data_IF_044485115982
#
_entry.id   IF_044485115982
#
_cell.length_a   1.000
_cell.length_b   1.000
_cell.length_c   1.000
_cell.angle_alpha   90.00
_cell.angle_beta   90.00
_cell.angle_gamma   90.00
#
_symmetry.space_group_name_H-M   'P 1'
#
loop_
_entity.id
_entity.type
_entity.pdbx_description
1 polymer ?
#
# COMPACT_ATOMS: atom_id res chain seq x y z
N UNK A 1 18.99 -9.69 3.70
CA UNK A 1 18.95 -8.04 4.31
C UNK A 1 20.66 -7.50 3.78
N UNK A 2 20.10 -6.23 2.99
CA UNK A 2 21.34 -5.30 2.35
C UNK A 2 22.21 -4.98 3.31
N UNK A 3 23.16 -4.65 3.22
CA UNK A 3 24.40 -4.04 4.03
C UNK A 3 23.89 -2.86 4.70
N UNK A 4 23.52 -1.74 4.25
CA UNK A 4 22.71 -1.15 5.10
C UNK A 4 21.97 -1.32 6.31
N UNK A 5 21.05 -2.06 6.04
CA UNK A 5 20.12 -2.64 7.08
C UNK A 5 20.69 -3.15 8.04
N UNK A 6 22.05 -4.22 7.39
CA UNK A 6 22.62 -4.61 9.07
C UNK A 6 23.54 -3.92 9.69
N UNK A 7 23.90 -2.73 9.28
CA UNK A 7 24.62 -2.02 9.95
C UNK A 7 23.59 -1.32 10.96
N UNK A 8 22.93 -0.99 10.41
CA UNK A 8 21.89 -0.20 11.37
C UNK A 8 20.99 -0.40 12.61
N UNK A 9 20.96 -2.28 12.39
CA UNK A 9 20.84 -3.32 13.12
C UNK A 9 21.99 -3.48 14.19
N UNK A 10 23.11 -3.40 13.86
CA UNK A 10 24.09 -3.82 15.03
C UNK A 10 25.02 -2.89 15.76
N UNK A 11 24.57 -0.94 15.11
CA UNK A 11 24.43 -0.18 15.98
C UNK A 11 22.81 -0.09 16.66
N UNK A 12 22.55 -0.93 16.84
CA UNK A 12 21.41 -0.60 17.62
C UNK A 12 20.53 0.46 17.67
N UNK A 13 20.24 1.17 15.95
CA UNK A 13 19.17 1.99 15.86
C UNK A 13 17.77 1.96 15.64
N UNK A 14 17.37 0.24 15.29
CA UNK A 14 15.94 0.40 15.31
C UNK A 14 15.32 -0.40 16.61
N UNK A 15 15.39 0.63 16.91
CA UNK A 15 14.22 0.73 18.15
C UNK A 15 12.88 1.25 17.91
N UNK A 16 11.92 0.90 17.42
CA UNK A 16 10.43 1.11 17.88
C UNK A 16 9.88 2.02 19.01
N UNK A 17 9.35 3.52 18.66
CA UNK A 17 8.58 3.73 19.45
C UNK A 17 6.92 4.02 19.31
N UNK A 18 5.87 3.84 20.16
CA UNK A 18 4.61 4.33 19.65
C UNK A 18 4.30 5.69 18.94
N UNK A 19 3.43 5.31 18.07
CA UNK A 19 3.19 6.82 17.23
C UNK A 19 2.78 7.82 18.02
N UNK A 20 3.28 8.95 17.96
CA UNK A 20 3.57 10.16 19.06
C UNK A 20 1.54 10.78 18.80
N UNK A 21 1.47 11.76 19.51
CA UNK A 21 -0.04 12.20 19.47
C UNK A 21 -0.13 13.12 19.02
N UNK A 22 0.64 14.21 19.19
CA UNK A 22 0.83 15.61 18.16
C UNK A 22 2.15 16.46 18.31
N UNK A 23 1.78 16.90 17.28
CA UNK A 23 3.20 18.11 16.69
C UNK A 23 2.90 19.15 17.97
N UNK A 24 4.21 19.55 18.23
CA UNK A 24 4.74 20.72 19.46
C UNK A 24 5.25 21.78 18.12
N UNK A 25 5.46 23.22 18.49
CA UNK A 25 5.87 24.21 17.68
C UNK A 25 7.70 23.07 17.37
N UNK A 26 7.92 22.45 18.00
CA UNK A 26 9.69 22.61 18.10
C UNK A 26 10.01 20.88 17.89
N UNK A 27 9.10 19.90 17.99
CA UNK A 27 8.99 18.51 17.74
C UNK A 27 7.67 17.74 18.17
N UNK A 28 7.58 16.54 18.76
CA UNK A 28 6.05 15.76 18.78
C UNK A 28 6.24 15.07 20.90
N UNK A 29 5.02 15.17 20.84
CA UNK A 29 4.28 14.50 22.08
C UNK A 29 3.54 13.41 22.01
N UNK A 30 3.73 12.95 23.03
CA UNK A 30 2.93 11.36 23.82
C UNK A 30 2.04 12.05 24.86
N UNK A 31 1.16 10.95 24.81
CA UNK A 31 -0.16 11.13 25.69
C UNK A 31 -0.06 11.48 27.28
N UNK A 32 1.20 10.77 27.17
CA UNK A 32 1.94 10.88 28.94
C UNK A 32 2.77 12.16 29.35
N UNK A 33 2.63 12.98 28.09
CA UNK A 33 3.45 14.64 28.04
C UNK A 33 4.99 13.73 27.76
N UNK A 34 5.49 12.78 27.38
CA UNK A 34 6.87 13.01 26.61
C UNK A 34 7.11 13.56 25.63
N UNK A 35 7.87 14.06 25.66
CA UNK A 35 8.41 15.26 24.61
C UNK A 35 10.00 14.78 23.78
N UNK A 36 9.73 15.03 22.19
CA UNK A 36 10.90 14.82 21.69
C UNK A 36 10.85 15.68 20.51
N UNK A 37 12.48 17.08 20.91
CA UNK A 37 12.04 17.80 19.60
C UNK A 37 12.95 16.92 18.40
N UNK A 38 11.93 17.56 17.46
CA UNK A 38 12.26 17.10 15.75
C UNK A 38 12.33 18.27 15.29
N UNK A 39 13.14 18.43 13.84
CA UNK A 39 13.46 19.32 12.71
C UNK A 39 13.02 18.66 11.83
N UNK A 40 12.96 17.89 11.66
CA UNK A 40 12.36 17.20 10.22
C UNK A 40 11.26 15.68 10.44
N UNK A 41 11.00 15.56 9.78
CA UNK A 41 9.56 14.34 10.14
C UNK A 41 9.80 13.56 8.51
N UNK A 42 10.37 12.09 8.66
CA UNK A 42 9.98 11.36 7.11
C UNK A 42 9.03 10.43 7.23
N UNK A 43 8.00 10.74 6.80
CA UNK A 43 6.63 9.94 6.73
C UNK A 43 6.76 8.56 5.69
N UNK A 44 7.26 7.72 6.67
CA UNK A 44 7.28 6.34 6.22
C UNK A 44 5.78 5.22 6.15
N UNK A 45 5.17 5.97 5.92
CA UNK A 45 3.67 5.73 6.36
C UNK A 45 2.52 5.10 5.02
N UNK A 46 3.16 4.52 4.23
CA UNK A 46 2.81 3.37 2.86
C UNK A 46 2.13 4.21 1.92
N UNK A 47 1.22 4.16 1.80
CA UNK A 47 0.75 4.71 -0.23
C UNK A 47 -0.50 4.36 0.29
N UNK A 48 -1.56 5.07 -0.96
CA UNK A 48 -2.84 4.64 -0.97
C UNK A 48 -3.10 4.22 -2.84
N UNK A 49 -3.91 3.07 -3.36
CA UNK A 49 -3.94 3.24 -4.76
C UNK A 49 -3.88 4.55 -5.69
N UNK A 50 -3.40 4.61 -6.93
CA UNK A 50 -3.27 6.04 -7.04
C UNK A 50 -4.21 5.44 -8.59
N UNK A 51 -6.00 5.45 -7.83
CA UNK A 51 -6.91 5.90 -8.92
C UNK A 51 -7.86 6.79 -9.24
N UNK A 52 -7.38 8.00 -9.27
CA UNK A 52 -7.85 8.98 -9.10
C UNK A 52 -8.51 9.07 -10.91
N UNK A 53 -7.82 8.45 -11.83
CA UNK A 53 -8.26 8.80 -13.28
C UNK A 53 -9.56 7.88 -13.49
N UNK A 54 -10.14 6.97 -12.44
CA UNK A 54 -10.80 5.96 -12.43
C UNK A 54 -12.23 6.72 -11.46
N UNK A 55 -12.61 7.72 -11.08
CA UNK A 55 -13.53 8.61 -10.75
C UNK A 55 -14.65 8.41 -11.11
N UNK A 56 -14.58 9.13 -12.24
CA UNK A 56 -15.66 8.97 -13.41
C UNK A 56 -16.84 7.52 -13.29
N UNK A 57 -16.17 6.89 -13.01
CA UNK A 57 -16.42 5.44 -13.31
C UNK A 57 -17.45 5.29 -11.82
N UNK A 58 -17.30 5.99 -10.92
CA UNK A 58 -17.82 5.53 -9.55
C UNK A 58 -17.34 3.97 -8.80
N UNK A 59 -16.51 3.13 -9.20
CA UNK A 59 -15.80 1.80 -8.70
C UNK A 59 -14.91 1.89 -7.37
N UNK A 60 -14.90 3.27 -6.57
CA UNK A 60 -14.39 2.61 -5.38
C UNK A 60 -15.48 3.19 -4.35
N UNK A 61 -14.84 1.72 -3.38
CA UNK A 61 -15.28 1.51 -1.87
C UNK A 61 -14.52 2.09 -0.69
N UNK A 62 -15.10 1.89 0.37
CA UNK A 62 -14.09 2.41 1.82
C UNK A 62 -12.77 2.26 1.51
N UNK A 63 -11.86 3.40 1.93
CA UNK A 63 -10.79 3.55 2.03
C UNK A 63 -9.86 3.49 0.08
N UNK A 64 -10.99 3.44 -0.40
CA UNK A 64 -9.96 4.37 -1.84
C UNK A 64 -9.80 3.08 -2.45
N UNK A 65 -10.12 1.60 -2.44
CA UNK A 65 -9.92 0.63 -3.07
C UNK A 65 -11.36 0.20 -3.91
N UNK A 66 -11.09 -0.58 -4.61
CA UNK A 66 -12.70 -0.86 -5.65
C UNK A 66 -12.54 -2.65 -5.45
N UNK A 67 -13.85 -2.96 -5.19
CA UNK A 67 -14.19 -3.77 -5.13
C UNK A 67 -13.91 -5.46 -6.23
N UNK A 68 -12.86 -5.83 -6.05
CA UNK A 68 -12.49 -6.94 -7.20
C UNK A 68 -13.33 -8.15 -6.66
N UNK A 69 -13.34 -9.24 -7.97
CA UNK A 69 -13.32 -10.38 -7.61
C UNK A 69 -12.92 -11.34 -9.15
N UNK A 70 -13.85 -12.78 -9.03
CA UNK A 70 -13.78 -13.41 -10.33
C UNK A 70 -12.67 -14.15 -10.75
N UNK A 71 -12.31 -15.16 -11.97
CA UNK A 71 -11.37 -16.22 -11.80
C UNK A 71 -10.05 -15.42 -11.56
N UNK A 72 -9.46 -13.89 -12.05
CA UNK A 72 -8.19 -13.85 -11.96
C UNK A 72 -8.55 -13.10 -10.49
N UNK A 73 -9.11 -13.28 -9.48
CA UNK A 73 -8.92 -12.26 -8.54
C UNK A 73 -8.80 -10.70 -8.65
N UNK A 74 -8.60 -10.24 -9.98
CA UNK A 74 -9.00 -8.64 -10.50
C UNK A 74 -9.46 -7.86 -11.05
N UNK A 75 -10.87 -8.41 -11.85
CA UNK A 75 -11.52 -7.96 -12.14
C UNK A 75 -12.67 -7.00 -11.11
N UNK A 76 -12.80 -5.56 -11.68
CA UNK A 76 -13.94 -5.31 -10.92
C UNK A 76 -15.26 -5.89 -10.78
N UNK A 77 -15.82 -5.79 -9.28
CA UNK A 77 -16.96 -6.34 -9.32
C UNK A 77 -18.30 -5.60 -9.63
N UNK A 78 -18.03 -4.28 -10.09
CA UNK A 78 -18.66 -3.22 -10.49
C UNK A 78 -18.80 -2.74 -11.91
N UNK A 79 -17.95 -3.07 -12.98
CA UNK A 79 -17.76 -2.98 -14.25
C UNK A 79 -16.32 -3.80 -14.65
N UNK A 80 -16.89 -4.69 -15.52
CA UNK A 80 -16.43 -6.23 -15.87
C UNK A 80 -15.45 -5.65 -16.68
N UNK A 81 -15.41 -4.75 -17.10
CA UNK A 81 -14.36 -4.10 -18.04
C UNK A 81 -13.25 -4.06 -17.62
N UNK A 82 -13.12 -3.58 -16.00
CA UNK A 82 -12.13 -2.74 -15.25
C UNK A 82 -11.60 -4.04 -14.59
N UNK A 83 -9.95 -3.68 -14.51
CA UNK A 83 -9.00 -4.75 -13.92
C UNK A 83 -8.28 -3.96 -12.54
N UNK A 84 -7.94 -4.43 -11.89
CA UNK A 84 -6.66 -3.86 -11.22
C UNK A 84 -5.65 -4.73 -10.50
N UNK A 85 -4.52 -4.47 -11.65
CA UNK A 85 -3.36 -5.49 -11.27
C UNK A 85 -2.39 -4.56 -10.45
N UNK A 86 -1.43 -5.13 -9.63
CA UNK A 86 -0.34 -4.72 -8.88
C UNK A 86 -0.46 -3.71 -7.90
N UNK A 87 -2.02 -3.73 -7.15
CA UNK A 87 -1.92 -2.26 -5.84
C UNK A 87 -1.96 -3.14 -5.42
N UNK A 88 -1.60 -4.10 -4.50
CA UNK A 88 -1.38 -4.43 -3.07
C UNK A 88 -2.20 -5.72 -3.21
N UNK A 89 -1.75 -6.58 -1.90
CA UNK A 89 -2.30 -7.88 -1.57
C UNK A 89 -3.96 -8.01 -2.10
N UNK A 90 -4.56 -7.30 -1.75
CA UNK A 90 -6.19 -7.09 -2.17
C UNK A 90 -6.35 -6.92 -3.82
N UNK A 91 -5.72 -6.95 -4.46
CA UNK A 91 -5.69 -7.78 -5.76
C UNK A 91 -4.48 -8.77 -6.45
N UNK A 92 -4.36 -9.56 -5.19
CA UNK A 92 -3.38 -10.48 -5.62
C UNK A 92 -2.09 -10.83 -4.73
N UNK A 93 -1.70 -11.61 -3.63
CA UNK A 93 -0.46 -11.60 -2.92
C UNK A 93 0.55 -11.09 -3.49
N UNK A 94 1.30 -10.16 -2.66
CA UNK A 94 2.83 -10.23 -2.93
C UNK A 94 2.40 -9.41 -4.43
N UNK A 95 1.49 -8.69 -4.97
CA UNK A 95 1.63 -8.39 -6.63
C UNK A 95 1.96 -7.09 -6.62
N UNK A 96 2.47 -6.07 -5.36
CA UNK A 96 2.53 -4.67 -5.60
C UNK A 96 4.10 -5.46 -5.12
N UNK A 97 5.08 -6.39 -6.05
CA UNK A 97 6.77 -7.06 -6.54
C UNK A 97 6.97 -7.38 -7.80
N UNK A 98 8.13 -6.93 -7.79
CA UNK A 98 8.51 -7.41 -9.38
C UNK A 98 8.54 -8.68 -9.18
N UNK A 99 8.74 -9.46 -8.39
CA UNK A 99 8.49 -11.27 -8.51
C UNK A 99 6.62 -11.61 -8.37
N UNK A 100 6.20 -11.04 -7.38
CA UNK A 100 4.64 -11.53 -7.14
C UNK A 100 4.02 -11.15 -8.48
N UNK A 101 4.07 -10.12 -8.96
CA UNK A 101 3.12 -9.80 -9.82
C UNK A 101 2.58 -10.50 -11.17
N UNK A 102 3.37 -11.15 -11.29
CA UNK A 102 3.33 -11.95 -12.74
C UNK A 102 2.08 -13.30 -13.01
N UNK A 103 1.61 -13.40 -11.44
CA UNK A 103 0.48 -14.23 -11.37
C UNK A 103 -0.42 -13.67 -11.99
N UNK A 104 -0.84 -12.65 -11.05
CA UNK A 104 -2.07 -12.30 -10.94
C UNK A 104 -2.39 -11.07 -12.44
N UNK A 105 -0.80 -11.05 -12.68
CA UNK A 105 -1.41 -10.50 -14.70
C UNK A 105 -1.71 -11.36 -15.42
N UNK A 106 -1.10 -12.67 -15.68
CA UNK A 106 -0.99 -13.90 -16.42
C UNK A 106 -2.59 -14.07 -16.01
N UNK A 107 -3.40 -14.08 -14.98
CA UNK A 107 -4.58 -14.56 -14.83
C UNK A 107 -5.49 -13.82 -15.16
N UNK A 108 -5.12 -12.37 -14.83
CA UNK A 108 -6.22 -10.87 -15.55
C UNK A 108 -6.11 -11.39 -17.36
N UNK A 109 -4.53 -11.55 -17.74
CA UNK A 109 -4.96 -11.59 -19.24
C UNK A 109 -5.72 -12.56 -19.91
N UNK A 110 -5.66 -13.77 -19.49
CA UNK A 110 -6.40 -15.23 -19.03
C UNK A 110 -7.96 -14.99 -18.99
N UNK A 111 -8.36 -14.58 -18.10
CA UNK A 111 -10.10 -13.87 -18.05
C UNK A 111 -10.21 -12.50 -18.40
N UNK A 112 -9.53 -11.95 -19.41
CA UNK A 112 -9.75 -11.25 -20.48
C UNK A 112 -9.82 -11.71 -22.01
N UNK A 113 -9.11 -12.71 -22.17
CA UNK A 113 -8.87 -13.70 -23.69
C UNK A 113 -10.34 -14.35 -24.01
N UNK A 114 -10.46 -15.10 -22.01
CA UNK A 114 -11.79 -15.52 -22.29
C UNK A 114 -12.81 -15.34 -22.28
N UNK A 115 -12.84 -13.48 -22.57
CA UNK A 115 -13.93 -12.84 -22.42
C UNK A 115 -14.44 -11.75 -23.90
N UNK A 116 -13.27 -12.11 -25.06
CA UNK A 116 -13.35 -11.69 -26.04
C UNK A 116 -14.28 -12.26 -27.19
#
# INVERSE_FOLDING_TARGET
>A
MVTSVRGARDRGVLKAHPMFTLHTHDGIAWADGTHQPAYAVIWCTGFRPALHHLAPLHLHEHQGRVAVGGPSGTRSARDPRVYMVGYGDWVGPASVTLAGVAESARATAGDIVDRL
#
